data_IF_583630190012
#
_entry.id   IF_583630190012
#
_cell.length_a   1.000
_cell.length_b   1.000
_cell.length_c   1.000
_cell.angle_alpha   90.00
_cell.angle_beta   90.00
_cell.angle_gamma   90.00
#
_symmetry.space_group_name_H-M   'P 1'
#
loop_
_entity.id
_entity.type
_entity.pdbx_description
1 polymer ?
#
# COMPACT_ATOMS: atom_id res chain seq x y z
N UNK A 1 -35.76 -95.13 -36.75
CA UNK A 1 -35.50 -93.90 -36.55
C UNK A 1 -35.45 -93.84 -37.91
N UNK A 2 -36.21 -92.79 -38.70
CA UNK A 2 -36.79 -92.78 -40.17
C UNK A 2 -35.93 -91.94 -40.55
N UNK A 3 -35.18 -91.58 -41.93
CA UNK A 3 -34.36 -91.04 -42.39
C UNK A 3 -35.07 -89.10 -42.47
N UNK A 4 -36.38 -89.44 -42.50
CA UNK A 4 -37.07 -88.20 -42.68
C UNK A 4 -36.94 -87.79 -41.61
N UNK A 5 -36.85 -88.58 -40.06
CA UNK A 5 -37.07 -87.32 -38.84
C UNK A 5 -35.82 -86.98 -38.46
N UNK A 6 -34.90 -87.51 -38.76
CA UNK A 6 -32.96 -87.26 -39.19
C UNK A 6 -33.13 -85.81 -39.78
N UNK A 7 -33.60 -85.74 -41.14
CA UNK A 7 -33.79 -84.59 -41.92
C UNK A 7 -34.10 -83.61 -41.24
N UNK A 8 -35.78 -83.51 -40.51
CA UNK A 8 -36.24 -82.87 -39.68
C UNK A 8 -35.68 -81.79 -38.83
N UNK A 9 -34.73 -82.96 -38.02
CA UNK A 9 -34.06 -82.39 -36.99
C UNK A 9 -33.21 -81.54 -36.63
N UNK A 10 -32.26 -82.39 -38.41
CA UNK A 10 -31.09 -81.39 -38.95
C UNK A 10 -31.48 -79.82 -39.18
N UNK A 11 -32.58 -79.41 -40.03
CA UNK A 11 -33.43 -78.30 -40.47
C UNK A 11 -33.89 -77.29 -38.82
N UNK A 12 -33.96 -78.00 -38.08
CA UNK A 12 -34.41 -77.38 -36.98
C UNK A 12 -33.29 -77.11 -36.45
N UNK A 13 -31.72 -77.68 -36.13
CA UNK A 13 -30.85 -77.54 -35.92
C UNK A 13 -29.98 -76.25 -36.91
N UNK A 14 -29.92 -76.72 -38.00
CA UNK A 14 -29.59 -75.47 -39.26
C UNK A 14 -30.43 -73.81 -38.45
N UNK A 15 -31.83 -73.94 -38.91
CA UNK A 15 -32.14 -72.63 -38.24
C UNK A 15 -31.98 -72.03 -36.95
N UNK A 16 -31.53 -72.86 -36.33
CA UNK A 16 -31.40 -72.56 -34.95
C UNK A 16 -29.64 -71.93 -34.89
N UNK A 17 -29.15 -72.45 -35.69
CA UNK A 17 -27.62 -72.02 -35.92
C UNK A 17 -27.56 -70.84 -36.54
N UNK A 18 -28.56 -70.60 -37.50
CA UNK A 18 -28.54 -69.54 -38.23
C UNK A 18 -29.35 -68.00 -37.59
N UNK A 19 -30.54 -68.70 -36.55
CA UNK A 19 -30.58 -67.47 -35.65
C UNK A 19 -29.95 -66.73 -34.58
N UNK A 20 -28.71 -68.11 -34.10
CA UNK A 20 -27.75 -67.90 -32.46
C UNK A 20 -26.53 -67.22 -33.41
N UNK A 21 -26.53 -67.02 -35.30
CA UNK A 21 -25.20 -66.82 -35.51
C UNK A 21 -26.05 -65.23 -35.98
N UNK A 22 -27.35 -65.51 -36.59
CA UNK A 22 -27.73 -63.41 -36.38
C UNK A 22 -27.77 -62.18 -35.10
N UNK A 23 -27.79 -63.54 -34.36
CA UNK A 23 -28.19 -63.00 -32.81
C UNK A 23 -26.37 -62.21 -32.59
N UNK A 24 -25.74 -63.18 -32.48
CA UNK A 24 -23.88 -62.96 -32.28
C UNK A 24 -23.49 -61.56 -33.02
N UNK A 25 -23.96 -61.63 -34.22
CA UNK A 25 -23.74 -60.44 -35.37
C UNK A 25 -24.19 -59.08 -34.52
N UNK A 26 -25.96 -59.28 -34.32
CA UNK A 26 -26.45 -57.87 -34.00
C UNK A 26 -25.73 -57.86 -32.68
N UNK A 27 -25.07 -58.68 -31.51
CA UNK A 27 -24.45 -58.70 -30.23
C UNK A 27 -23.09 -58.03 -30.82
N UNK A 28 -22.32 -58.29 -31.41
CA UNK A 28 -21.39 -57.90 -31.79
C UNK A 28 -20.78 -55.98 -32.41
N UNK A 29 -22.34 -55.72 -32.88
CA UNK A 29 -22.40 -54.55 -33.84
C UNK A 29 -22.65 -53.43 -32.29
N UNK A 30 -23.87 -53.73 -31.09
CA UNK A 30 -24.27 -53.45 -30.17
C UNK A 30 -22.82 -53.21 -28.95
N UNK A 31 -22.17 -54.04 -29.21
CA UNK A 31 -20.54 -54.15 -28.56
C UNK A 31 -19.48 -53.20 -28.57
N UNK A 32 -19.60 -53.02 -30.47
CA UNK A 32 -19.05 -51.82 -31.04
C UNK A 32 -19.43 -50.83 -30.10
N UNK A 33 -20.24 -50.26 -30.84
CA UNK A 33 -21.43 -48.83 -30.62
C UNK A 33 -20.61 -48.62 -28.98
N UNK A 34 -21.32 -49.47 -28.12
CA UNK A 34 -20.73 -49.17 -26.90
C UNK A 34 -19.59 -49.40 -26.65
N UNK A 35 -18.28 -49.75 -26.94
CA UNK A 35 -17.32 -49.09 -26.50
C UNK A 35 -17.08 -48.28 -27.12
N UNK A 36 -17.39 -47.90 -28.64
CA UNK A 36 -17.03 -45.80 -28.60
C UNK A 36 -17.62 -45.24 -28.46
N UNK A 37 -18.77 -45.70 -27.71
CA UNK A 37 -19.46 -44.42 -26.33
C UNK A 37 -18.63 -44.12 -25.07
N UNK A 38 -18.23 -45.31 -24.91
CA UNK A 38 -17.31 -45.88 -23.52
C UNK A 38 -15.79 -44.76 -24.05
N UNK A 39 -14.97 -45.15 -24.99
CA UNK A 39 -13.77 -44.29 -25.67
C UNK A 39 -14.11 -43.21 -25.54
N UNK A 40 -15.36 -42.03 -25.91
CA UNK A 40 -16.04 -40.61 -25.97
C UNK A 40 -16.09 -40.16 -24.37
N UNK A 41 -16.95 -40.69 -23.82
CA UNK A 41 -17.07 -40.74 -22.50
C UNK A 41 -15.77 -40.62 -21.46
N UNK A 42 -14.67 -41.63 -21.98
CA UNK A 42 -13.07 -41.41 -21.18
C UNK A 42 -12.43 -40.40 -21.63
N UNK A 43 -12.80 -39.79 -22.82
CA UNK A 43 -12.09 -39.02 -23.49
C UNK A 43 -12.43 -37.85 -23.03
N UNK A 44 -13.85 -37.24 -22.69
CA UNK A 44 -14.65 -36.22 -22.16
C UNK A 44 -14.00 -36.00 -20.78
N UNK A 45 -14.19 -37.28 -20.02
CA UNK A 45 -13.58 -37.56 -18.49
C UNK A 45 -12.19 -37.32 -18.41
N UNK A 46 -11.41 -37.63 -19.49
CA UNK A 46 -9.93 -36.91 -19.50
C UNK A 46 -10.27 -35.24 -19.31
N UNK A 47 -10.80 -34.66 -20.34
CA UNK A 47 -10.28 -33.15 -20.72
C UNK A 47 -11.14 -32.53 -19.75
N UNK A 48 -12.48 -32.75 -19.07
CA UNK A 48 -12.81 -32.35 -17.95
C UNK A 48 -11.80 -32.02 -16.67
N UNK A 49 -11.52 -33.52 -16.22
CA UNK A 49 -10.34 -33.83 -15.39
C UNK A 49 -9.24 -32.57 -15.38
N UNK A 50 -8.94 -32.17 -16.86
CA UNK A 50 -7.60 -31.62 -17.56
C UNK A 50 -8.09 -30.12 -16.91
N UNK A 51 -9.16 -29.80 -17.55
CA UNK A 51 -9.48 -28.35 -16.88
C UNK A 51 -9.88 -28.30 -15.87
N UNK A 52 -10.27 -28.98 -15.05
CA UNK A 52 -10.37 -29.15 -13.52
C UNK A 52 -9.10 -29.05 -12.68
N UNK A 53 -7.92 -29.73 -12.89
CA UNK A 53 -6.49 -29.41 -12.80
C UNK A 53 -6.33 -27.81 -12.74
N UNK A 54 -6.53 -27.72 -14.27
CA UNK A 54 -6.12 -26.44 -14.47
C UNK A 54 -6.76 -25.24 -13.84
N UNK A 55 -7.84 -25.21 -13.25
CA UNK A 55 -8.72 -24.14 -12.77
C UNK A 55 -8.13 -24.17 -11.27
N UNK A 56 -7.92 -25.41 -10.83
CA UNK A 56 -7.41 -25.51 -9.29
C UNK A 56 -5.90 -24.58 -9.17
N UNK A 57 -5.37 -24.89 -9.90
CA UNK A 57 -3.76 -24.20 -9.86
C UNK A 57 -3.79 -22.57 -10.22
N UNK A 58 -5.10 -22.18 -10.95
CA UNK A 58 -5.15 -20.99 -11.30
C UNK A 58 -5.47 -20.70 -10.46
N UNK A 59 -6.51 -20.96 -9.29
CA UNK A 59 -7.24 -20.89 -7.85
C UNK A 59 -6.06 -20.52 -6.61
N UNK A 60 -5.34 -21.42 -7.10
CA UNK A 60 -4.09 -21.57 -6.24
C UNK A 60 -3.04 -20.46 -6.01
N UNK A 61 -2.69 -19.98 -7.65
CA UNK A 61 -1.85 -19.22 -7.96
C UNK A 61 -2.66 -17.42 -7.33
N UNK A 62 -3.69 -17.70 -7.77
CA UNK A 62 -4.85 -16.51 -7.40
C UNK A 62 -4.79 -16.06 -5.88
N UNK A 63 -4.59 -17.25 -4.60
CA UNK A 63 -4.70 -17.03 -3.50
C UNK A 63 -3.61 -16.60 -3.07
N UNK A 64 -2.53 -17.25 -3.52
CA UNK A 64 -0.98 -16.71 -3.36
C UNK A 64 -0.51 -15.23 -3.40
N UNK A 65 -1.34 -15.16 -5.08
CA UNK A 65 -1.33 -13.23 -4.78
C UNK A 65 -1.58 -12.26 -3.84
N UNK A 66 -3.31 -12.89 -3.70
CA UNK A 66 -3.81 -12.38 -2.37
C UNK A 66 -3.13 -12.33 -1.19
N UNK A 67 -2.63 -13.30 -1.04
CA UNK A 67 -2.24 -13.27 0.49
C UNK A 67 -0.40 -12.89 0.38
N UNK A 68 0.18 -12.59 -1.02
CA UNK A 68 0.97 -11.34 -1.07
C UNK A 68 0.79 -9.77 -1.12
N UNK A 69 0.19 -9.68 -1.63
CA UNK A 69 -0.82 -8.34 -1.77
C UNK A 69 -1.21 -7.80 -0.24
N UNK A 70 -2.25 -8.78 0.58
CA UNK A 70 -2.10 -8.55 1.87
C UNK A 70 -1.01 -8.02 2.60
N UNK A 71 -0.17 -9.08 2.72
CA UNK A 71 1.52 -8.90 3.61
C UNK A 71 1.95 -7.58 2.91
N UNK A 72 2.26 -6.88 1.61
CA UNK A 72 2.65 -5.95 1.16
C UNK A 72 1.82 -4.63 1.82
N UNK A 73 0.82 -4.93 2.09
CA UNK A 73 -0.87 -4.06 2.01
C UNK A 73 -0.12 -3.79 3.81
N UNK A 74 0.22 -4.49 4.39
CA UNK A 74 0.20 -4.99 5.81
C UNK A 74 1.94 -3.63 5.97
N UNK A 75 2.38 -3.93 5.59
CA UNK A 75 3.64 -3.34 5.46
C UNK A 75 4.08 -2.19 5.28
N UNK A 76 3.11 -1.26 4.31
CA UNK A 76 2.62 0.03 3.80
C UNK A 76 1.91 0.29 4.54
N UNK A 77 0.70 -0.09 5.14
CA UNK A 77 0.24 0.56 6.25
C UNK A 77 1.29 0.75 7.74
N UNK A 78 2.15 -0.24 7.99
CA UNK A 78 2.82 0.24 9.19
C UNK A 78 4.00 1.77 8.40
N UNK A 79 4.37 1.96 7.55
CA UNK A 79 5.40 2.67 6.58
C UNK A 79 4.37 3.89 7.26
N UNK A 80 3.50 3.74 6.65
CA UNK A 80 2.03 4.85 6.70
C UNK A 80 1.80 5.34 8.32
N UNK A 81 1.72 4.33 9.19
CA UNK A 81 1.74 5.06 10.79
C UNK A 81 2.81 5.36 11.10
N UNK A 82 3.86 4.93 10.91
CA UNK A 82 4.80 5.71 11.13
C UNK A 82 5.20 7.01 10.45
N UNK A 83 5.01 7.37 9.49
CA UNK A 83 4.74 8.77 8.26
C UNK A 83 3.92 9.52 9.60
N UNK A 84 2.78 9.34 9.92
CA UNK A 84 1.99 9.83 11.06
C UNK A 84 2.09 10.07 12.25
N UNK A 85 3.03 9.10 12.80
CA UNK A 85 3.84 9.23 14.30
C UNK A 85 4.98 10.95 14.08
N UNK A 86 5.87 10.80 12.96
CA UNK A 86 6.83 11.81 12.69
C UNK A 86 5.97 12.77 12.15
N UNK A 87 4.90 12.97 11.91
CA UNK A 87 4.25 14.40 11.12
C UNK A 87 3.31 14.67 12.13
N UNK A 88 2.86 13.74 13.70
CA UNK A 88 2.49 14.58 14.45
C UNK A 88 3.58 15.00 15.01
N UNK A 89 4.53 14.51 15.51
CA UNK A 89 5.86 15.12 16.71
C UNK A 89 6.10 16.22 15.92
N UNK A 90 6.45 16.23 14.86
CA UNK A 90 6.97 17.59 14.04
C UNK A 90 5.80 19.04 14.18
N UNK A 91 3.95 18.54 14.33
CA UNK A 91 3.41 19.47 14.44
C UNK A 91 3.49 20.08 15.89
N UNK A 92 3.55 19.15 16.69
CA UNK A 92 3.62 18.79 18.12
C UNK A 92 4.94 19.85 18.88
N UNK A 93 5.95 19.98 17.97
CA UNK A 93 7.26 20.91 17.76
C UNK A 93 7.31 22.01 17.36
N UNK A 94 6.35 22.54 16.23
CA UNK A 94 6.01 23.30 15.97
C UNK A 94 5.39 24.27 16.48
N UNK A 95 4.20 23.50 17.03
CA UNK A 95 3.12 24.50 18.33
C UNK A 95 4.20 25.12 19.18
N UNK A 96 5.15 24.03 19.84
CA UNK A 96 5.83 24.99 21.06
C UNK A 96 6.72 25.91 20.56
N UNK A 97 7.40 25.36 19.19
CA UNK A 97 8.70 27.16 18.96
C UNK A 97 7.10 28.28 18.46
N UNK A 98 6.04 27.81 17.87
CA UNK A 98 5.44 29.02 17.57
C UNK A 98 4.88 29.78 18.94
N UNK A 99 4.58 29.26 20.52
CA UNK A 99 4.24 29.44 21.18
C UNK A 99 5.41 30.06 22.27
N UNK A 100 6.50 30.01 21.77
CA UNK A 100 7.85 30.64 22.12
C UNK A 100 8.27 32.03 21.16
N UNK A 101 7.92 31.92 19.86
CA UNK A 101 8.32 33.06 18.97
C UNK A 101 6.96 33.91 19.13
N UNK A 102 5.63 33.59 19.94
CA UNK A 102 4.63 34.85 20.46
C UNK A 102 4.92 35.77 21.56
N UNK A 103 6.14 34.63 22.36
CA UNK A 103 6.51 35.89 23.50
C UNK A 103 7.59 36.76 22.83
N UNK A 104 8.53 36.74 22.13
CA UNK A 104 9.12 37.51 21.46
C UNK A 104 8.58 37.98 20.19
N UNK A 105 7.48 37.92 19.43
CA UNK A 105 6.95 39.15 18.27
C UNK A 105 6.73 39.76 19.07
N UNK A 106 6.13 40.14 20.05
CA UNK A 106 5.35 41.57 20.54
C UNK A 106 6.91 42.48 20.80
N UNK A 107 8.11 42.10 21.01
CA UNK A 107 9.14 43.04 20.96
C UNK A 107 10.23 43.51 20.04
N UNK A 108 9.67 42.76 18.18
CA UNK A 108 10.24 42.80 17.30
C UNK A 108 9.92 43.79 16.44
N UNK A 109 9.53 45.00 16.96
CA UNK A 109 9.27 46.07 16.16
C UNK A 109 10.42 46.60 15.73
N UNK A 110 11.66 46.71 16.04
CA UNK A 110 12.83 47.44 15.74
C UNK A 110 13.91 45.99 15.18
N UNK A 111 14.58 46.94 13.71
CA UNK A 111 15.63 45.76 13.31
C UNK A 111 16.78 45.77 14.08
N UNK A 112 17.16 44.33 13.95
CA UNK A 112 18.57 44.30 14.45
C UNK A 112 19.53 44.82 13.98
N UNK A 113 19.93 45.60 13.10
CA UNK A 113 20.54 46.26 12.88
C UNK A 113 20.75 47.27 13.34
N UNK A 114 19.39 48.00 13.60
CA UNK A 114 19.24 49.72 14.00
C UNK A 114 19.48 49.24 15.57
N UNK A 115 19.38 48.14 16.43
CA UNK A 115 19.64 48.01 17.96
C UNK A 115 21.05 47.84 17.74
N UNK A 116 21.77 47.27 17.00
CA UNK A 116 23.03 47.28 17.14
C UNK A 116 23.94 48.51 16.91
N UNK A 117 23.46 49.32 15.80
CA UNK A 117 24.39 50.93 15.52
C UNK A 117 24.04 51.24 16.86
N UNK A 118 22.51 51.48 17.58
CA UNK A 118 22.37 52.27 18.54
C UNK A 118 23.05 51.90 19.48
N UNK A 119 23.35 50.55 20.23
CA UNK A 119 24.25 50.33 21.25
C UNK A 119 25.59 50.61 21.03
N UNK A 120 26.14 50.55 19.83
CA UNK A 120 27.66 51.44 19.27
C UNK A 120 28.02 52.53 19.52
N UNK A 121 26.74 53.43 19.03
CA UNK A 121 26.81 54.68 19.11
C UNK A 121 26.56 54.90 20.60
N UNK A 122 26.39 54.30 21.76
CA UNK A 122 26.08 54.88 23.36
C UNK A 122 27.39 54.22 23.84
N UNK A 123 27.73 53.48 23.43
CA UNK A 123 29.10 52.54 23.67
C UNK A 123 30.37 53.79 23.52
N UNK A 124 30.18 54.10 22.53
CA UNK A 124 31.37 55.05 21.79
C UNK A 124 30.97 56.43 22.77
N UNK A 125 29.40 57.06 22.93
CA UNK A 125 29.40 58.18 23.64
C UNK A 125 29.92 58.13 25.02
N UNK A 126 29.81 56.79 25.86
CA UNK A 126 30.57 56.36 27.04
C UNK A 126 31.82 56.65 26.95
N UNK A 127 32.56 56.34 25.91
CA UNK A 127 33.93 56.12 25.81
C UNK A 127 34.84 57.46 25.81
N UNK A 128 33.77 58.17 24.80
CA UNK A 128 34.38 59.53 24.45
C UNK A 128 34.01 61.02 25.04
N UNK A 129 32.93 61.00 25.88
CA UNK A 129 32.50 61.91 26.88
C UNK A 129 32.36 61.84 27.80
N UNK A 130 32.77 62.77 28.43
CA UNK A 130 33.06 63.35 29.69
C UNK A 130 31.71 63.48 30.78
N UNK A 131 31.14 62.70 31.23
CA UNK A 131 29.97 62.53 31.71
C UNK A 131 29.41 62.78 33.07
N UNK A 132 28.96 63.37 34.01
CA UNK A 132 28.47 63.11 35.37
C UNK A 132 28.12 61.78 35.56
N UNK A 133 27.93 61.01 37.11
CA UNK A 133 28.15 60.13 37.26
C UNK A 133 26.65 58.93 37.14
N UNK A 134 25.64 60.27 37.80
CA UNK A 134 24.01 59.68 37.11
C UNK A 134 24.15 59.51 35.60
N UNK A 135 24.64 60.96 34.47
CA UNK A 135 24.07 60.27 33.26
C UNK A 135 25.33 59.28 32.96
N UNK A 136 26.23 58.88 33.34
CA UNK A 136 26.69 57.68 33.02
C UNK A 136 25.69 56.25 33.39
N UNK A 137 25.05 56.14 34.82
CA UNK A 137 24.37 55.12 35.19
C UNK A 137 23.38 55.24 34.26
N UNK A 138 22.53 56.39 33.32
CA UNK A 138 21.35 56.05 32.69
C UNK A 138 21.69 55.64 31.13
N UNK A 139 22.81 56.12 30.66
CA UNK A 139 23.66 55.39 29.41
C UNK A 139 23.93 54.03 29.79
N UNK A 140 24.42 53.50 30.52
CA UNK A 140 24.55 51.72 30.89
C UNK A 140 23.15 51.20 31.07
N UNK A 141 22.00 52.06 31.65
CA UNK A 141 21.14 51.32 31.91
C UNK A 141 20.28 51.09 29.99
N UNK A 142 20.37 52.39 29.35
CA UNK A 142 19.97 52.47 27.89
C UNK A 142 20.62 51.21 27.20
N UNK A 143 22.17 51.22 27.55
CA UNK A 143 22.99 49.75 27.09
C UNK A 143 22.25 48.44 27.21
N UNK A 144 21.79 48.50 28.77
CA UNK A 144 21.64 47.11 28.97
C UNK A 144 19.88 46.27 28.33
N UNK A 145 19.13 47.58 28.29
CA UNK A 145 18.04 47.62 27.69
C UNK A 145 18.13 47.48 26.21
N UNK A 146 19.01 47.73 25.60
CA UNK A 146 19.12 47.64 24.20
C UNK A 146 19.68 46.49 24.17
N UNK A 147 20.73 45.65 24.61
CA UNK A 147 21.44 44.87 24.72
C UNK A 147 20.08 43.32 25.11
N UNK A 148 19.64 43.37 25.61
CA UNK A 148 18.39 42.59 26.30
C UNK A 148 17.66 42.27 24.98
N UNK A 149 17.25 43.53 24.25
CA UNK A 149 15.70 43.46 23.23
C UNK A 149 17.15 42.85 22.16
N UNK A 150 17.96 43.19 21.83
CA UNK A 150 19.01 42.72 20.91
C UNK A 150 19.09 41.41 20.85
N UNK A 151 19.68 40.93 21.72
CA UNK A 151 19.63 39.26 22.48
C UNK A 151 18.43 38.75 22.15
N UNK A 152 16.95 39.20 22.44
CA UNK A 152 15.68 39.20 22.45
C UNK A 152 15.64 38.27 20.78
N UNK A 153 15.83 40.00 20.40
CA UNK A 153 15.52 39.76 18.75
C UNK A 153 16.84 38.85 17.79
N UNK A 154 17.64 38.33 18.27
CA UNK A 154 18.37 36.81 17.76
C UNK A 154 17.19 35.90 17.99
N UNK A 155 17.47 35.51 19.28
CA UNK A 155 16.59 34.05 19.58
C UNK A 155 15.49 34.21 18.04
N UNK A 156 14.47 35.22 18.83
CA UNK A 156 13.49 35.12 17.85
C UNK A 156 13.98 34.97 16.18
N UNK A 157 14.73 35.40 15.70
CA UNK A 157 15.23 35.04 14.20
C UNK A 157 15.40 33.43 14.19
N UNK A 158 16.29 32.90 14.80
CA UNK A 158 17.23 31.56 14.95
C UNK A 158 15.15 30.67 15.27
N UNK A 159 14.45 31.04 16.09
CA UNK A 159 13.41 30.02 16.20
C UNK A 159 12.27 30.47 14.64
N UNK A 160 12.85 31.88 14.08
CA UNK A 160 12.02 31.50 12.63
C UNK A 160 12.78 30.73 11.79
N UNK A 161 14.00 30.62 11.69
CA UNK A 161 14.75 29.36 10.85
C UNK A 161 13.74 28.64 11.43
N UNK A 162 14.15 28.13 12.56
CA UNK A 162 13.86 26.78 12.66
C UNK A 162 12.09 25.88 12.55
N UNK A 163 10.96 27.77 12.85
CA UNK A 163 10.09 27.13 12.28
C UNK A 163 10.01 26.98 10.40
N UNK A 164 10.81 27.72 9.38
CA UNK A 164 10.78 27.30 7.97
C UNK A 164 11.84 25.80 7.84
N UNK A 165 12.31 25.31 8.47
CA UNK A 165 12.90 24.00 8.51
C UNK A 165 12.15 22.96 8.58
N UNK A 166 10.86 23.18 10.02
CA UNK A 166 9.96 22.18 10.62
C UNK A 166 9.00 22.48 9.06
N UNK A 167 8.58 23.60 8.74
CA UNK A 167 7.60 23.71 7.51
C UNK A 167 8.09 23.16 6.62
N UNK A 168 9.16 23.05 5.52
CA UNK A 168 9.89 22.48 5.12
C UNK A 168 9.98 20.77 5.50
N UNK A 169 10.43 20.31 6.62
CA UNK A 169 10.01 19.04 6.79
C UNK A 169 8.65 18.30 7.10
N UNK A 170 7.73 19.01 7.28
CA UNK A 170 6.14 18.56 7.45
C UNK A 170 6.06 18.63 5.75
N UNK A 171 6.04 19.23 5.02
CA UNK A 171 5.72 19.19 3.70
C UNK A 171 6.32 18.05 2.90
N UNK A 172 7.80 17.54 3.22
CA UNK A 172 8.40 16.49 3.10
C UNK A 172 7.62 15.00 3.33
N UNK A 173 7.34 15.30 4.72
CA UNK A 173 6.23 14.27 5.18
C UNK A 173 4.85 14.08 4.98
N UNK A 174 4.37 15.42 4.39
CA UNK A 174 2.88 15.17 3.59
C UNK A 174 3.01 14.47 2.41
N UNK A 175 4.40 15.03 1.66
CA UNK A 175 4.34 14.11 0.49
C UNK A 175 4.43 12.92 0.61
N UNK A 176 5.44 11.82 1.32
CA UNK A 176 5.59 10.85 1.38
C UNK A 176 4.37 10.22 1.93
N UNK A 177 3.51 10.74 3.06
CA UNK A 177 2.04 10.34 3.48
C UNK A 177 1.01 9.82 2.13
N UNK A 178 0.90 10.92 1.06
CA UNK A 178 0.64 10.90 0.31
C UNK A 178 0.86 10.02 -1.33
N UNK A 179 2.27 9.63 -0.91
CA UNK A 179 2.47 8.87 -1.93
C UNK A 179 2.18 7.42 -1.78
N UNK A 180 2.34 6.97 -0.13
CA UNK A 180 2.20 5.77 0.45
C UNK A 180 0.63 5.42 0.47
N UNK A 181 -0.23 6.91 0.51
CA UNK A 181 -2.05 6.36 0.26
C UNK A 181 -2.15 5.90 -1.51
N UNK A 182 -1.63 6.66 -2.32
CA UNK A 182 -1.61 5.77 -3.71
C UNK A 182 -0.80 4.64 -4.14
N UNK A 183 0.01 4.39 -3.11
CA UNK A 183 0.29 2.86 -3.25
C UNK A 183 -0.77 2.16 -2.46
N UNK A 184 -1.19 2.11 -1.68
CA UNK A 184 -2.09 1.43 -0.76
C UNK A 184 -3.46 1.11 -1.74
N UNK A 185 -3.79 2.53 -2.32
CA UNK A 185 -4.79 2.82 -3.23
C UNK A 185 -4.75 1.41 -4.43
N UNK A 186 -3.93 1.77 -5.30
CA UNK A 186 -3.28 0.79 -5.99
C UNK A 186 -2.96 -0.68 -6.01
N UNK A 187 -2.74 -1.18 -4.62
CA UNK A 187 -2.99 -2.41 -4.00
C UNK A 187 -4.18 -2.91 -3.94
N UNK A 188 -5.11 -1.82 -3.10
CA UNK A 188 -7.06 -2.84 -2.83
C UNK A 188 -7.11 -2.57 -4.33
N UNK A 189 -7.20 -2.02 -5.45
CA UNK A 189 -7.42 -1.92 -6.58
C UNK A 189 -7.24 -3.51 -7.05
N UNK A 190 -5.93 -3.73 -7.17
CA UNK A 190 -5.48 -5.06 -7.19
C UNK A 190 -6.01 -6.29 -6.43
N UNK A 191 -6.03 -6.09 -5.40
CA UNK A 191 -6.91 -6.93 -4.49
C UNK A 191 -8.41 -7.04 -4.67
N UNK A 192 -8.88 -5.87 -5.45
CA UNK A 192 -10.20 -5.99 -5.64
C UNK A 192 -10.51 -6.87 -6.81
N UNK A 193 -10.00 -6.85 -8.05
CA UNK A 193 -9.91 -7.11 -9.05
C UNK A 193 -9.49 -8.91 -8.68
N UNK A 194 -8.76 -9.42 -8.23
CA UNK A 194 -8.07 -10.59 -7.63
C UNK A 194 -9.12 -11.28 -7.04
N UNK A 195 -9.95 -10.67 -6.29
CA UNK A 195 -11.36 -10.84 -5.55
C UNK A 195 -12.05 -11.67 -6.70
N UNK A 196 -12.62 -10.42 -7.18
CA UNK A 196 -13.60 -10.67 -8.30
C UNK A 196 -13.26 -12.67 -9.20
N UNK A 197 -11.79 -12.40 -10.08
CA UNK A 197 -11.30 -13.16 -10.05
C UNK A 197 -11.48 -14.78 -9.70
N UNK A 198 -11.35 -14.76 -8.03
CA UNK A 198 -11.27 -15.62 -7.57
C UNK A 198 -12.53 -16.61 -7.54
N UNK A 199 -13.78 -15.17 -7.38
CA UNK A 199 -15.11 -15.93 -7.06
C UNK A 199 -15.80 -16.01 -8.42
N UNK A 200 -15.57 -15.55 -9.86
CA UNK A 200 -15.81 -15.60 -10.67
C UNK A 200 -15.31 -17.50 -11.00
N UNK A 201 -14.24 -17.85 -10.45
CA UNK A 201 -13.54 -19.12 -11.07
C UNK A 201 -13.67 -20.06 -10.00
N UNK A 202 -14.84 -19.47 -8.64
CA UNK A 202 -14.88 -20.62 -7.69
C UNK A 202 -16.26 -21.18 -7.48
#
# INVERSE_FOLDING_TARGET
MDLEEIEKEIRKILDEIEETKNTIKKLKVERDIVREKLRELIEKRRELIGEHKQLIEKIKTLRNEKRNILEQAKNIKARRDEAYGKLKAVIAELANIRKELQKYSKLLKIPIAELRRRIQQLEWKQQTSILTLDQEKELIEQIAKLEETLSQAIKAKELKNTVTELKAKLIKERIEIKAIREELQKLYSKLNKLKSEIEDLS
#
